data_IF_818285824616
#
_entry.id   IF_818285824616
#
_cell.length_a   1.000
_cell.length_b   1.000
_cell.length_c   1.000
_cell.angle_alpha   90.00
_cell.angle_beta   90.00
_cell.angle_gamma   90.00
#
_symmetry.space_group_name_H-M   'P 1'
#
loop_
_entity.id
_entity.type
_entity.pdbx_description
1 polymer ?
#
# COMPACT_ATOMS: atom_id res chain seq x y z
N UNK A 1 -1.47 17.60 -8.23
CA UNK A 1 -2.18 17.82 -6.73
C UNK A 1 -2.24 16.66 -6.11
N UNK A 2 -1.90 16.23 -5.13
CA UNK A 2 -1.83 15.15 -4.18
C UNK A 2 -3.33 15.62 -3.80
N UNK A 3 -4.50 14.03 -4.34
CA UNK A 3 -5.26 13.77 -3.86
C UNK A 3 -5.54 13.01 -2.36
N UNK A 4 -5.77 13.78 -1.46
CA UNK A 4 -5.29 13.01 0.23
C UNK A 4 -6.20 12.20 0.15
N UNK A 5 -7.70 12.25 -0.60
CA UNK A 5 -8.66 10.98 -0.23
C UNK A 5 -8.49 10.03 -0.99
N UNK A 6 -7.38 9.97 -1.87
CA UNK A 6 -7.05 8.70 -2.95
C UNK A 6 -5.70 8.00 -2.18
N UNK A 7 -5.17 8.98 -1.65
CA UNK A 7 -3.80 8.49 -0.69
C UNK A 7 -4.47 7.63 0.56
N UNK A 8 -5.62 7.84 1.41
CA UNK A 8 -6.30 7.55 2.84
C UNK A 8 -7.19 6.47 1.99
N UNK A 9 -7.56 6.40 1.01
CA UNK A 9 -7.89 4.95 0.27
C UNK A 9 -7.49 4.00 -0.05
N UNK A 10 -5.84 4.50 -0.81
CA UNK A 10 -4.82 3.11 -0.61
C UNK A 10 -4.58 2.65 0.42
N UNK A 11 -4.11 3.90 1.03
CA UNK A 11 -3.63 3.56 2.69
C UNK A 11 -4.09 2.24 3.14
N UNK A 12 -5.83 2.78 3.42
CA UNK A 12 -6.84 1.92 3.94
C UNK A 12 -7.08 0.46 3.09
N UNK A 13 -6.63 0.19 2.00
CA UNK A 13 -6.93 -0.86 1.16
C UNK A 13 -5.45 -1.91 1.48
N UNK A 14 -4.72 -1.06 1.56
CA UNK A 14 -2.93 -1.90 2.09
C UNK A 14 -3.06 -2.32 3.25
N UNK A 15 -3.55 -1.65 4.38
CA UNK A 15 -4.04 -1.96 5.76
C UNK A 15 -4.74 -3.75 5.32
N UNK A 16 -6.07 -3.29 4.74
CA UNK A 16 -6.83 -4.66 4.81
C UNK A 16 -6.62 -5.72 3.58
N UNK A 17 -5.80 -5.21 2.62
CA UNK A 17 -4.54 -6.41 2.55
C UNK A 17 -3.73 -6.96 2.99
N UNK A 18 -3.25 -6.55 3.88
CA UNK A 18 -2.56 -6.84 4.79
C UNK A 18 -2.87 -7.31 6.43
N UNK A 19 -4.29 -7.31 7.04
CA UNK A 19 -4.49 -8.21 7.85
C UNK A 19 -5.27 -9.17 7.36
N UNK A 20 -5.79 -9.31 5.95
CA UNK A 20 -6.37 -10.20 5.28
C UNK A 20 -5.51 -11.74 4.57
N UNK A 21 -4.20 -10.85 4.66
CA UNK A 21 -3.03 -11.60 4.07
C UNK A 21 -3.23 -13.29 4.57
N UNK A 22 -2.60 -14.03 4.11
CA UNK A 22 -2.36 -15.77 4.72
C UNK A 22 -0.31 -15.47 4.65
N UNK A 23 0.10 -15.63 5.85
CA UNK A 23 -0.56 -15.52 7.23
C UNK A 23 -0.79 -13.90 7.45
N UNK A 24 -1.49 -13.58 8.31
CA UNK A 24 -2.07 -12.07 8.25
C UNK A 24 -0.83 -11.13 8.78
N UNK A 25 -0.76 -9.97 8.75
CA UNK A 25 0.54 -9.45 8.85
C UNK A 25 -0.13 -7.73 9.25
N UNK A 26 1.44 -7.53 10.17
CA UNK A 26 0.77 -6.43 11.14
C UNK A 26 1.22 -5.12 10.34
N UNK A 27 -0.09 -4.15 9.85
CA UNK A 27 0.17 -3.61 8.85
C UNK A 27 1.24 -1.99 9.82
N UNK A 28 0.97 -2.17 11.28
CA UNK A 28 1.91 -1.06 11.77
C UNK A 28 3.40 -1.55 11.63
N UNK A 29 3.86 -2.54 11.00
CA UNK A 29 5.08 -2.78 10.90
C UNK A 29 5.55 -2.50 9.10
N UNK A 30 4.67 -1.46 8.71
CA UNK A 30 4.79 -1.29 7.03
C UNK A 30 4.75 0.56 7.45
N UNK A 31 5.07 1.31 6.12
CA UNK A 31 4.86 2.51 5.96
C UNK A 31 4.01 2.61 4.84
N UNK A 32 2.16 2.29 5.09
CA UNK A 32 1.33 2.56 3.89
C UNK A 32 1.71 3.25 3.45
N UNK A 33 1.98 4.56 3.83
CA UNK A 33 1.82 6.00 3.06
C UNK A 33 2.87 6.14 2.73
N UNK A 34 3.90 5.78 2.56
CA UNK A 34 5.09 5.67 1.75
C UNK A 34 5.28 4.46 0.48
N UNK A 35 4.22 3.49 0.76
CA UNK A 35 4.37 2.18 -0.24
C UNK A 35 3.07 2.74 -1.01
N UNK A 36 2.11 3.59 -0.54
CA UNK A 36 1.19 4.05 -1.43
C UNK A 36 1.22 5.19 -2.32
N UNK A 37 2.01 5.72 -1.99
CA UNK A 37 2.75 6.83 -2.81
C UNK A 37 4.16 6.65 -3.92
N UNK A 38 4.44 4.93 -3.51
CA UNK A 38 5.76 4.93 -4.27
C UNK A 38 4.68 4.02 -5.35
N UNK A 39 3.45 3.66 -5.12
CA UNK A 39 2.39 2.70 -5.62
C UNK A 39 2.40 3.87 -7.22
N UNK A 40 1.79 4.98 -6.20
CA UNK A 40 0.97 5.71 -7.28
C UNK A 40 2.46 6.53 -8.39
N UNK A 41 4.01 6.80 -8.00
CA UNK A 41 4.86 7.31 -8.87
C UNK A 41 5.18 6.14 -9.66
N UNK A 42 5.25 4.67 -9.32
CA UNK A 42 5.21 3.93 -10.60
C UNK A 42 4.38 3.85 -11.68
N UNK A 43 2.83 3.72 -11.23
CA UNK A 43 1.60 3.86 -11.78
C UNK A 43 1.06 4.58 -12.44
N UNK A 44 0.76 6.07 -11.77
CA UNK A 44 -0.27 7.04 -12.04
C UNK A 44 -0.87 6.66 -11.30
N UNK A 45 -1.50 5.44 -10.38
CA UNK A 45 -2.87 5.49 -10.09
C UNK A 45 -2.64 5.31 -8.63
N UNK A 46 -3.75 5.51 -7.93
CA UNK A 46 -3.83 5.37 -6.46
C UNK A 46 -4.40 4.05 -6.44
N UNK A 47 -5.48 3.66 -7.01
CA UNK A 47 -6.26 2.65 -7.12
C UNK A 47 -5.36 1.20 -6.87
N UNK A 48 -5.61 0.39 -5.75
CA UNK A 48 -4.64 -0.56 -5.54
C UNK A 48 -5.61 -2.11 -5.54
N UNK A 49 -6.80 -1.88 -6.15
CA UNK A 49 -7.47 -2.91 -6.23
C UNK A 49 -7.08 -3.60 -7.75
N UNK A 50 -6.64 -2.85 -8.36
CA UNK A 50 -6.13 -3.62 -9.72
C UNK A 50 -4.48 -3.79 -9.71
N UNK A 51 -4.17 -3.55 -8.44
CA UNK A 51 -2.82 -3.58 -8.38
C UNK A 51 -2.19 -5.42 -8.20
N UNK A 52 -1.04 -5.46 -8.78
CA UNK A 52 -0.39 -6.67 -8.85
C UNK A 52 -0.39 -7.08 -7.43
N UNK A 53 -0.51 -8.37 -6.67
CA UNK A 53 -0.01 -8.22 -5.36
C UNK A 53 1.11 -8.33 -5.16
N UNK A 54 1.96 -8.88 -5.43
CA UNK A 54 3.45 -9.29 -5.68
C UNK A 54 4.06 -8.26 -6.29
N UNK A 55 3.13 -7.38 -7.08
CA UNK A 55 3.92 -5.67 -6.50
C UNK A 55 3.64 -4.89 -5.32
N UNK A 56 2.64 -5.17 -4.87
CA UNK A 56 2.20 -4.31 -3.52
C UNK A 56 2.96 -4.87 -2.48
N UNK A 57 3.13 -6.63 -2.19
CA UNK A 57 4.03 -6.73 -1.11
C UNK A 57 5.32 -6.45 -1.60
N UNK A 58 6.02 -6.55 -2.34
CA UNK A 58 7.36 -5.67 -2.92
C UNK A 58 7.38 -4.75 -2.51
N UNK A 59 6.55 -3.63 -3.02
CA UNK A 59 6.95 -2.11 -2.63
C UNK A 59 5.86 -1.82 -0.68
N UNK A 60 5.79 -2.81 -0.23
CA UNK A 60 5.70 -2.98 1.32
C UNK A 60 6.36 -3.66 1.58
N UNK A 61 7.44 -4.30 1.12
CA UNK A 61 8.47 -4.90 2.05
C UNK A 61 9.74 -3.99 1.52
N UNK A 62 9.63 -2.99 0.99
CA UNK A 62 10.81 -2.06 0.72
C UNK A 62 10.19 -0.70 2.10
N UNK A 63 9.49 -0.71 2.23
CA UNK A 63 8.87 0.63 3.24
C UNK A 63 8.19 -0.22 4.62
N UNK A 64 9.46 -0.31 5.39
CA UNK A 64 9.51 -1.32 7.03
C UNK A 64 8.96 0.31 8.02
N UNK A 65 7.91 0.01 8.40
CA UNK A 65 7.58 1.06 9.49
C UNK A 65 8.64 1.42 10.57
N UNK A 66 9.64 2.22 10.95
CA UNK A 66 10.80 2.48 11.43
C UNK A 66 10.38 2.77 12.76
#
# INVERSE_FOLDING_TARGET
>A
MHDPQALAQAETHLIHVLEHSDPPRDASRFNVTAAAQEYHERTGSWDLREADPGAVEEILARHPAG
#
